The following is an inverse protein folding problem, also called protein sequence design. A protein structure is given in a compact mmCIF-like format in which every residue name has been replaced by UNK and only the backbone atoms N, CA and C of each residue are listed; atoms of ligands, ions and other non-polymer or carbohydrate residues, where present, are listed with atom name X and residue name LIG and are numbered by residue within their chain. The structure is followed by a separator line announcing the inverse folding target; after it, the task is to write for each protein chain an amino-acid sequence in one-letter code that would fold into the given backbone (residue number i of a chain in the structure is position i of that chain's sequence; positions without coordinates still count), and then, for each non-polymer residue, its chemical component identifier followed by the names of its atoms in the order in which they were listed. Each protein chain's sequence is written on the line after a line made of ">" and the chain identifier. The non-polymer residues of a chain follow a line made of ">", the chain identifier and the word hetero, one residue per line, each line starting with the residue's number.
data_IF_566052278820
#
_entry.id   IF_566052278820
#
_cell.length_a   1.000
_cell.length_b   1.000
_cell.length_c   1.000
_cell.angle_alpha   90.00
_cell.angle_beta   90.00
_cell.angle_gamma   90.00
#
_symmetry.space_group_name_H-M   'P 1'
#
loop_
_entity.id
_entity.type
_entity.pdbx_description
1 polymer ?
#
# COMPACT_ATOMS: atom_id res chain seq x y z
N UNK A 1 14.07 11.35 20.43
CA UNK A 1 12.84 11.65 19.62
C UNK A 1 12.71 10.10 19.24
N UNK A 2 11.25 9.35 19.67
CA UNK A 2 11.05 8.44 19.16
C UNK A 2 10.40 8.78 18.37
N UNK A 3 10.48 9.00 16.96
CA UNK A 3 9.73 8.94 15.80
C UNK A 3 8.09 8.47 15.60
N UNK A 4 7.41 9.02 16.29
CA UNK A 4 6.07 8.37 16.51
C UNK A 4 5.76 7.81 15.22
N UNK A 5 5.28 6.62 15.15
CA UNK A 5 4.79 6.41 13.63
C UNK A 5 3.63 6.06 13.82
N UNK A 6 2.89 7.27 13.86
CA UNK A 6 1.11 7.87 13.64
C UNK A 6 0.19 7.35 12.58
N UNK A 7 1.12 7.46 11.29
CA UNK A 7 0.30 7.45 10.35
C UNK A 7 0.76 6.55 9.46
N UNK A 8 0.26 5.98 8.41
CA UNK A 8 0.96 4.95 6.95
C UNK A 8 1.85 5.50 6.37
N UNK A 9 2.12 6.96 6.21
CA UNK A 9 3.20 7.28 5.57
C UNK A 9 4.06 7.57 6.01
N UNK A 10 3.94 7.35 7.58
CA UNK A 10 5.64 7.10 8.64
C UNK A 10 5.87 5.66 8.55
N UNK A 11 5.30 5.05 8.62
CA UNK A 11 5.42 3.41 8.51
C UNK A 11 5.69 3.29 6.67
N UNK A 12 5.46 3.69 5.98
CA UNK A 12 6.12 3.85 4.39
C UNK A 12 7.36 4.40 4.33
N UNK A 13 7.67 5.82 4.61
CA UNK A 13 9.26 6.55 5.04
C UNK A 13 10.31 5.39 6.00
N UNK A 14 9.63 5.09 7.07
CA UNK A 14 10.43 4.04 8.12
C UNK A 14 10.83 2.05 7.72
N UNK A 15 9.85 2.23 6.96
CA UNK A 15 9.89 0.25 6.34
C UNK A 15 9.68 0.09 4.98
N UNK A 16 9.86 1.13 4.09
CA UNK A 16 9.94 0.99 2.37
C UNK A 16 10.03 -0.38 1.91
N UNK A 17 10.74 -0.86 2.68
CA UNK A 17 11.85 -2.43 1.71
C UNK A 17 10.26 -3.51 2.27
N UNK A 18 9.96 -3.57 3.81
CA UNK A 18 8.53 -4.26 4.36
C UNK A 18 7.39 -3.71 3.44
N UNK A 19 7.22 -3.19 3.05
CA UNK A 19 6.07 -2.75 2.31
C UNK A 19 6.05 -2.92 1.20
N UNK A 20 7.31 -3.40 0.03
CA UNK A 20 7.23 -4.08 -1.26
C UNK A 20 7.64 -5.42 -0.76
N UNK A 21 7.60 -5.76 0.17
CA UNK A 21 7.38 -7.49 0.57
C UNK A 21 5.97 -7.27 0.50
N UNK A 22 5.12 -6.70 1.19
CA UNK A 22 4.22 -7.12 1.65
C UNK A 22 2.90 -7.20 -0.44
N UNK A 23 3.42 -5.73 -0.80
CA UNK A 23 3.16 -5.22 -1.89
C UNK A 23 3.39 -7.02 -2.67
N UNK A 24 4.26 -7.25 -2.91
CA UNK A 24 4.81 -8.50 -3.63
C UNK A 24 4.24 -9.64 -2.95
N UNK A 25 3.99 -10.08 -1.96
CA UNK A 25 3.17 -11.13 -0.93
C UNK A 25 2.19 -11.08 -1.61
N UNK A 26 0.93 -9.72 -1.44
CA UNK A 26 -0.10 -9.51 -2.69
C UNK A 26 -0.22 -9.59 -3.56
N UNK A 27 0.61 -9.69 -4.05
CA UNK A 27 0.65 -10.29 -5.99
C UNK A 27 0.54 -8.54 -6.44
N UNK A 28 0.79 -7.70 -5.91
CA UNK A 28 0.10 -6.17 -6.27
C UNK A 28 -1.35 -5.43 -5.61
N UNK A 29 -2.17 -6.46 -5.36
CA UNK A 29 -3.22 -6.07 -4.52
C UNK A 29 -3.00 -4.74 -3.72
N UNK A 30 -2.13 -4.98 -3.23
CA UNK A 30 -2.21 -3.70 -2.42
C UNK A 30 -0.59 -2.64 -3.04
N UNK A 31 -1.77 -1.29 -2.43
CA UNK A 31 -0.71 -0.05 -3.05
C UNK A 31 0.39 0.20 -2.06
N UNK A 32 1.18 0.88 -1.37
CA UNK A 32 1.95 1.05 -0.96
C UNK A 32 1.54 1.81 0.49
N UNK A 33 0.66 2.76 0.04
CA UNK A 33 -0.21 3.16 1.57
C UNK A 33 -1.02 2.16 1.81
N UNK A 34 -1.48 1.56 1.15
CA UNK A 34 -2.35 0.34 2.37
C UNK A 34 -1.45 -0.54 2.82
N UNK A 35 -0.16 -1.22 2.01
CA UNK A 35 0.97 -2.18 2.52
C UNK A 35 1.78 -1.13 4.02
N UNK A 36 1.69 0.10 3.99
CA UNK A 36 1.80 0.91 4.91
C UNK A 36 0.74 0.49 6.10
N UNK A 37 -0.44 0.69 6.35
CA UNK A 37 -1.53 0.43 6.76
C UNK A 37 -1.79 -0.69 7.03
N UNK A 38 -1.46 -2.07 6.53
CA UNK A 38 -1.58 -3.44 6.92
C UNK A 38 -0.25 -3.82 8.10
N UNK A 39 0.87 -3.39 7.99
CA UNK A 39 1.88 -3.12 8.31
C UNK A 39 1.50 -2.61 9.97
N UNK A 40 0.95 -1.31 9.92
CA UNK A 40 0.60 -0.47 11.49
C UNK A 40 -0.28 -1.04 11.95
N UNK A 41 -1.23 -2.05 11.34
CA UNK A 41 -2.78 -2.39 11.74
C UNK A 41 -1.92 -3.81 12.17
N UNK A 42 -1.23 -4.53 11.45
CA UNK A 42 -0.19 -5.81 12.74
C UNK A 42 0.62 -5.75 13.54
N UNK A 43 1.11 -4.48 13.54
CA UNK A 43 1.70 -4.10 14.68
C UNK A 43 1.34 -3.84 15.80
N UNK A 44 -0.10 -2.88 15.96
CA UNK A 44 -1.51 -2.44 16.64
C UNK A 44 -1.83 -3.60 17.00
N UNK A 45 -2.22 -4.38 16.33
CA UNK A 45 -3.39 -5.96 16.58
C UNK A 45 -4.74 -5.73 16.56
N UNK A 46 -4.60 -4.70 15.47
CA UNK A 46 -6.03 -4.48 14.90
C UNK A 46 -6.39 -4.93 13.65
N UNK A 47 -7.30 -5.40 13.62
CA UNK A 47 -8.40 -5.69 11.74
C UNK A 47 -7.67 -5.17 11.06
N UNK A 48 -7.66 -5.40 9.54
CA UNK A 48 -7.56 -4.76 8.61
C UNK A 48 -8.65 -5.11 7.16
N UNK A 49 -9.37 -4.31 6.98
CA UNK A 49 -10.32 -4.06 5.61
C UNK A 49 -10.13 -4.39 4.42
N UNK A 50 -8.10 -4.33 4.19
CA UNK A 50 -7.96 -4.38 2.81
C UNK A 50 -8.37 -6.34 2.11
N UNK A 51 -9.11 -5.95 0.65
CA UNK A 51 -9.42 -6.95 0.38
C UNK A 51 -9.08 -8.31 0.58
N UNK A 52 -7.26 -8.36 -0.03
CA UNK A 52 -6.58 -9.24 0.49
C UNK A 52 -6.35 -9.98 1.68
N UNK A 53 -6.72 -8.68 2.82
CA UNK A 53 -6.64 -9.48 4.22
C UNK A 53 -7.50 -10.18 4.96
N UNK A 54 -8.49 -9.49 4.51
CA UNK A 54 -10.42 -10.19 4.66
C UNK A 54 -10.30 -11.37 4.10
N UNK A 55 -10.18 -11.52 3.07
CA UNK A 55 -10.34 -13.00 2.27
C UNK A 55 -9.40 -13.63 2.50
N UNK A 56 -7.74 -13.41 2.53
CA UNK A 56 -6.78 -14.35 2.43
C UNK A 56 -6.22 -15.14 4.02
N UNK A 57 -7.05 -14.10 4.96
CA UNK A 57 -6.63 -13.86 6.61
C UNK A 57 -7.77 -13.70 7.48
N UNK A 58 -8.67 -13.82 6.78
CA UNK A 58 -9.63 -13.66 7.87
C UNK A 58 -9.67 -12.22 8.51
N UNK A 59 -9.05 -10.85 7.89
CA UNK A 59 -9.45 -9.64 8.40
C UNK A 59 -7.76 -10.12 10.03
N UNK A 60 -6.98 -10.70 9.73
CA UNK A 60 -5.76 -10.58 10.81
C UNK A 60 -4.54 -10.27 9.96
N UNK A 61 -4.12 -8.86 9.78
CA UNK A 61 -3.36 -8.82 9.06
C UNK A 61 -1.55 -9.11 9.46
N UNK A 62 -1.52 -9.71 10.73
CA UNK A 62 -0.21 -10.29 11.43
C UNK A 62 0.38 -10.81 10.70
N UNK A 63 -0.35 -12.75 10.22
CA UNK A 63 0.27 -13.72 9.49
C UNK A 63 0.76 -13.19 8.35
N UNK A 64 -0.27 -12.14 7.50
CA UNK A 64 0.39 -11.51 6.02
C UNK A 64 1.60 -10.83 6.18
N UNK A 65 1.99 -10.25 7.70
CA UNK A 65 3.28 -9.47 7.32
C UNK A 65 4.25 -10.49 7.81
N UNK A 66 3.65 -11.69 8.56
CA UNK A 66 5.07 -12.11 9.04
C UNK A 66 5.36 -12.94 7.73
N UNK A 67 3.99 -13.38 7.23
CA UNK A 67 4.58 -14.42 5.71
C UNK A 67 5.60 -13.20 4.62
N UNK A 68 5.07 -12.16 4.52
CA UNK A 68 5.67 -11.42 3.78
C UNK A 68 7.74 -11.17 4.46
N UNK A 69 7.87 -10.92 5.27
CA UNK A 69 8.73 -10.76 6.01
C UNK A 69 9.68 -12.51 6.15
N UNK A 70 8.68 -13.46 6.24
CA UNK A 70 9.87 -14.57 5.49
C UNK A 70 9.47 -15.22 5.15
N UNK A 71 9.08 -14.85 3.59
CA UNK A 71 9.58 -14.72 2.13
C UNK A 71 10.15 -14.47 1.55
N UNK A 72 10.58 -12.95 2.10
CA UNK A 72 11.69 -11.68 1.72
C UNK A 72 12.90 -12.39 0.82
N UNK A 73 13.54 -13.88 1.18
CA UNK A 73 14.27 -14.59 0.33
C UNK A 73 13.92 -14.98 -1.18
N UNK A 74 12.77 -15.17 -1.36
CA UNK A 74 12.02 -15.93 -1.97
C UNK A 74 10.84 -15.44 -3.12
N UNK A 75 11.00 -14.12 -3.33
CA UNK A 75 9.97 -13.36 -4.03
C UNK A 75 10.17 -13.63 -5.09
N UNK A 76 10.07 -14.25 -6.01
CA UNK A 76 10.39 -14.75 -7.76
C UNK A 76 9.09 -15.24 -8.24
N UNK A 77 8.58 -14.24 -9.40
CA UNK A 77 7.73 -14.93 -10.06
C UNK A 77 7.07 -13.96 -11.26
N UNK A 78 6.62 -14.23 -11.45
CA UNK A 78 4.94 -13.17 -12.21
C UNK A 78 3.82 -12.50 -11.22
N UNK A 79 3.79 -11.49 -11.36
CA UNK A 79 2.91 -10.48 -10.46
C UNK A 79 3.81 -10.11 -9.36
N UNK A 80 5.09 -10.77 -8.84
CA UNK A 80 5.77 -10.89 -7.40
C UNK A 80 7.08 -10.50 -7.84
N UNK A 81 7.10 -9.36 -8.29
CA UNK A 81 8.57 -9.02 -8.55
C UNK A 81 8.83 -7.99 -7.51
N UNK A 82 9.78 -8.47 -6.44
CA UNK A 82 9.95 -7.27 -5.31
C UNK A 82 10.60 -6.13 -5.59
N UNK A 83 11.71 -5.90 -7.08
CA UNK A 83 12.06 -5.01 -7.34
C UNK A 83 11.32 -3.60 -7.88
N UNK A 84 10.15 -4.62 -8.92
CA UNK A 84 9.20 -3.96 -9.06
C UNK A 84 8.30 -2.67 -8.38
N UNK A 85 7.84 -3.70 -6.69
CA UNK A 85 7.24 -3.25 -5.87
C UNK A 85 7.93 -2.30 -4.92
N UNK A 86 9.45 -2.47 -4.91
CA UNK A 86 10.62 -1.29 -4.23
C UNK A 86 10.07 0.16 -4.96
N UNK A 87 10.58 0.04 -6.66
CA UNK A 87 10.53 0.99 -7.59
C UNK A 87 9.52 1.72 -7.00
N UNK A 88 7.93 1.02 -7.08
CA UNK A 88 6.74 1.98 -6.85
C UNK A 88 6.74 2.17 -5.58
N UNK A 89 6.99 1.60 -4.12
CA UNK A 89 7.28 2.57 -3.09
C UNK A 89 7.91 3.81 -3.19
N UNK A 90 9.39 3.88 -3.43
CA UNK A 90 10.25 4.75 -3.82
C UNK A 90 9.63 5.97 -4.23
N UNK A 91 8.84 5.85 -5.98
CA UNK A 91 8.22 6.87 -6.64
C UNK A 91 6.88 7.91 -5.61
N UNK A 92 6.05 6.55 -4.66
CA UNK A 92 5.80 7.04 -4.44
C UNK A 92 6.04 8.25 -3.13
N UNK A 93 6.98 7.68 -2.22
CA UNK A 93 8.02 8.90 -1.39
C UNK A 93 8.50 10.07 -2.18
N UNK A 94 9.18 10.13 -3.49
CA UNK A 94 9.78 11.06 -3.89
C UNK A 94 8.78 11.81 -4.46
N UNK A 95 7.63 11.30 -4.94
CA UNK A 95 6.43 12.45 -5.83
C UNK A 95 4.93 12.54 -5.20
N UNK A 96 5.24 11.74 -3.61
CA UNK A 96 3.93 11.88 -2.83
C UNK A 96 2.82 11.37 -3.17
N UNK A 97 2.59 10.87 -4.58
CA UNK A 97 1.70 10.25 -5.43
C UNK A 97 1.30 9.00 -4.94
N UNK A 98 0.29 8.43 -4.54
CA UNK A 98 0.03 6.73 -4.60
C UNK A 98 -0.56 6.10 -6.06
N UNK A 99 0.04 5.24 -6.57
CA UNK A 99 0.55 4.69 -7.75
C UNK A 99 -1.06 3.51 -7.32
N UNK A 100 -2.06 3.54 -8.45
CA UNK A 100 -3.34 2.87 -8.60
C UNK A 100 -2.61 1.24 -9.27
N UNK A 101 -2.58 0.48 -8.78
CA UNK A 101 -1.70 -0.99 -9.14
C UNK A 101 -3.19 -1.35 -9.34
N UNK A 102 -3.47 -1.02 -11.00
CA UNK A 102 -4.81 -1.84 -12.02
C UNK A 102 -4.25 -2.89 -12.89
N UNK A 103 -4.12 -4.13 -12.19
CA UNK A 103 -3.55 -5.08 -12.84
C UNK A 103 -4.46 -4.99 -14.45
N UNK A 104 -3.52 -4.23 -15.15
CA UNK A 104 -3.62 -4.48 -16.92
C UNK A 104 -4.41 -2.55 -17.20
N UNK A 105 -3.53 -2.44 -18.26
CA UNK A 105 -3.66 -1.27 -18.85
C UNK A 105 -2.69 -0.06 -17.92
N UNK A 106 -1.88 0.23 -18.61
CA UNK A 106 -1.33 1.99 -18.99
C UNK A 106 -0.96 2.61 -17.90
N UNK A 107 0.25 3.32 -17.53
CA UNK A 107 0.60 4.37 -17.07
C UNK A 107 -0.81 5.57 -17.28
N UNK A 108 -1.69 5.89 -16.53
CA UNK A 108 -2.48 7.34 -16.30
C UNK A 108 -3.70 7.37 -15.98
N UNK A 109 -3.29 7.77 -14.68
CA UNK A 109 -4.21 8.37 -14.04
C UNK A 109 -4.22 9.20 -12.96
N UNK A 110 -4.00 9.91 -12.06
CA UNK A 110 -3.55 10.44 -10.87
C UNK A 110 -4.56 10.94 -10.05
N UNK A 111 -4.74 10.04 -9.30
CA UNK A 111 -5.70 9.78 -7.61
C UNK A 111 -5.53 11.41 -7.12
N UNK A 112 -5.38 12.49 -7.72
CA UNK A 112 -5.85 14.01 -6.97
C UNK A 112 -6.78 14.52 -6.96
N UNK A 113 -7.78 14.51 -6.33
CA UNK A 113 -8.55 15.79 -6.03
C UNK A 113 -9.96 16.22 -7.19
N UNK A 114 -10.64 14.91 -6.69
CA UNK A 114 -11.89 15.95 -7.12
C UNK A 114 -12.69 16.85 -6.21
N UNK A 115 -12.19 17.67 -6.03
CA UNK A 115 -12.88 18.64 -5.33
C UNK A 115 -14.19 18.94 -6.26
N UNK A 116 -15.07 19.00 -5.81
CA UNK A 116 -16.76 18.76 -6.30
C UNK A 116 -17.27 20.20 -7.28
N UNK A 117 -16.95 20.24 -8.37
CA UNK A 117 -17.09 21.89 -8.67
C UNK A 117 -18.16 22.47 -7.98
N UNK A 118 -17.95 23.64 -7.70
CA UNK A 118 -19.11 24.57 -7.02
C UNK A 118 -19.97 24.73 -7.76
N UNK A 119 -21.37 24.38 -7.19
CA UNK A 119 -22.38 24.91 -8.21
C UNK A 119 -23.00 26.39 -8.32
N UNK A 120 -21.69 26.96 -9.37
CA UNK A 120 -22.65 28.34 -10.29
C UNK A 120 -24.31 28.11 -10.01
N UNK A 121 -24.93 28.69 -9.24
CA UNK A 121 -26.35 28.84 -8.94
C UNK A 121 -26.94 29.58 -10.14
N UNK A 122 -26.57 29.34 -11.21
CA UNK A 122 -27.70 29.91 -12.40
C UNK A 122 -28.99 30.40 -11.84
N UNK A 123 -29.67 31.02 -11.49
CA UNK A 123 -31.12 31.49 -11.42
C UNK A 123 -30.59 33.44 -10.85
N UNK A 124 -31.40 34.10 -11.93
CA UNK A 124 -31.94 33.94 -12.57
C UNK A 124 -33.01 35.79 -12.12
#
# INVERSE_FOLDING_TARGET
>A
MTDRLDSPDDYLKRYPRICAHIITESLGYATPTMAARILKDAKEGRENGCEWIYSCYQRNPRPAVEGAIRGRGHHRGYMAEYRTALAIVKRQLDSGESPCLRAGSEFGATCQGLKPPTSQSLRG
#
